data_IF_571453447238
#
_entry.id   IF_571453447238
#
_cell.length_a   1.000
_cell.length_b   1.000
_cell.length_c   1.000
_cell.angle_alpha   90.00
_cell.angle_beta   90.00
_cell.angle_gamma   90.00
#
_symmetry.space_group_name_H-M   'P 1'
#
loop_
_entity.id
_entity.type
_entity.pdbx_description
1 polymer ?
#
# COMPACT_ATOMS: atom_id res chain seq x y z
N UNK A 1 2.69 8.74 22.04
CA UNK A 1 1.75 9.11 21.87
C UNK A 1 0.89 8.04 21.06
N UNK A 2 -0.81 8.39 21.21
CA UNK A 2 -1.37 6.70 20.28
C UNK A 2 -1.58 7.67 18.48
N UNK A 3 -1.68 6.27 17.99
CA UNK A 3 -1.60 6.61 16.60
C UNK A 3 -2.41 7.41 16.17
N UNK A 4 -3.93 6.73 16.84
CA UNK A 4 -5.16 7.88 16.79
C UNK A 4 -5.33 9.53 16.35
N UNK A 5 -4.03 9.62 17.30
CA UNK A 5 -3.87 11.29 17.62
C UNK A 5 -2.82 11.82 16.36
N UNK A 6 -1.88 10.99 15.65
CA UNK A 6 -1.24 11.48 14.76
C UNK A 6 -1.71 11.17 13.35
N UNK A 7 -2.77 10.65 13.29
CA UNK A 7 -3.65 10.34 11.71
C UNK A 7 -3.97 11.25 12.09
N UNK A 8 -4.74 12.49 12.63
CA UNK A 8 -5.26 13.74 12.26
C UNK A 8 -5.05 14.96 11.50
N UNK A 9 -3.00 14.68 11.62
CA UNK A 9 -2.51 15.92 11.49
C UNK A 9 -0.59 15.58 11.04
N UNK A 10 -0.58 15.35 9.69
CA UNK A 10 0.38 14.83 9.00
C UNK A 10 1.68 15.42 9.51
N UNK A 11 1.74 16.34 10.52
CA UNK A 11 3.20 16.96 11.33
C UNK A 11 3.08 16.20 12.77
N UNK A 12 2.24 15.79 13.25
CA UNK A 12 1.90 15.01 14.42
C UNK A 12 2.20 13.67 14.37
N UNK A 13 2.17 13.12 13.09
CA UNK A 13 2.39 11.59 11.97
C UNK A 13 3.95 11.82 12.12
N UNK A 14 4.80 13.02 11.32
CA UNK A 14 5.93 12.80 10.77
C UNK A 14 6.96 12.83 12.52
N UNK A 15 6.21 13.47 13.32
CA UNK A 15 6.76 13.64 14.70
C UNK A 15 6.98 12.82 15.12
N UNK A 16 6.12 11.90 15.33
CA UNK A 16 6.00 10.77 16.19
C UNK A 16 7.11 9.29 15.35
N UNK A 17 6.97 9.73 14.25
CA UNK A 17 7.77 8.58 13.18
C UNK A 17 9.12 9.07 13.83
N UNK A 18 9.42 10.47 13.96
CA UNK A 18 10.89 11.25 14.06
C UNK A 18 11.44 10.01 15.23
N UNK A 19 10.43 10.01 16.58
CA UNK A 19 10.58 9.99 18.41
C UNK A 19 10.81 8.40 17.82
N UNK A 20 10.57 7.38 17.22
CA UNK A 20 10.69 5.89 16.88
C UNK A 20 11.90 5.76 16.15
N UNK A 21 12.60 6.50 15.58
CA UNK A 21 14.02 6.48 14.98
C UNK A 21 14.08 6.32 13.44
N UNK A 22 12.83 6.86 12.86
CA UNK A 22 12.88 5.99 11.13
C UNK A 22 13.33 7.98 10.28
N UNK A 23 14.49 7.72 10.57
CA UNK A 23 14.49 8.67 9.32
C UNK A 23 14.44 8.20 7.56
N UNK A 24 12.94 8.82 6.79
CA UNK A 24 13.33 8.67 5.66
C UNK A 24 13.26 9.96 4.83
N UNK A 25 14.11 9.90 3.67
CA UNK A 25 14.08 10.71 2.85
C UNK A 25 12.77 10.69 1.71
N UNK A 26 12.14 11.70 1.82
CA UNK A 26 11.30 11.66 0.58
C UNK A 26 11.76 12.25 -0.68
N UNK A 27 10.95 11.12 -1.53
CA UNK A 27 11.10 11.47 -3.48
C UNK A 27 9.88 12.18 -3.51
N UNK A 28 9.63 12.92 -4.38
CA UNK A 28 9.28 13.89 -5.08
C UNK A 28 7.77 13.09 -5.75
N UNK A 29 6.77 14.40 -5.50
CA UNK A 29 5.07 13.92 -5.11
C UNK A 29 4.51 14.32 -6.77
N UNK A 30 3.94 13.56 -7.30
CA UNK A 30 3.53 13.80 -9.26
C UNK A 30 2.09 13.53 -8.58
N UNK A 31 1.20 13.96 -9.11
CA UNK A 31 -0.53 14.21 -9.01
C UNK A 31 -0.85 13.48 -10.53
N UNK A 32 -2.24 12.99 -9.70
CA UNK A 32 -2.84 11.83 -11.17
C UNK A 32 -3.25 12.21 -12.17
N UNK A 33 -2.65 10.91 -12.97
CA UNK A 33 -3.37 10.86 -14.43
C UNK A 33 -4.05 9.76 -14.54
N UNK A 34 -5.28 9.39 -14.59
CA UNK A 34 -6.14 8.04 -15.21
C UNK A 34 -5.92 7.91 -16.35
N UNK A 35 -5.75 7.09 -17.08
CA UNK A 35 -6.36 6.80 -18.18
C UNK A 35 -5.99 4.78 -18.60
N UNK A 36 -7.27 4.72 -18.49
CA UNK A 36 -7.55 2.91 -18.96
C UNK A 36 -6.73 2.42 -20.18
N UNK A 37 -5.45 1.16 -20.08
CA UNK A 37 -5.46 0.43 -20.71
C UNK A 37 -5.70 -0.66 -20.99
N UNK A 38 -6.78 -1.12 -21.74
CA UNK A 38 -6.81 -2.51 -22.63
C UNK A 38 -5.75 -2.96 -22.61
N UNK A 39 -5.24 -4.08 -22.29
CA UNK A 39 -4.05 -4.77 -22.80
C UNK A 39 -4.45 -5.39 -23.91
N UNK A 40 -3.79 -5.45 -25.19
CA UNK A 40 -3.42 -7.19 -25.84
C UNK A 40 -2.80 -6.13 -26.99
N UNK A 41 -1.31 -7.42 -27.42
CA UNK A 41 -0.66 -6.86 -28.75
C UNK A 41 0.60 -6.21 -28.47
N UNK A 42 1.62 -6.11 -27.84
CA UNK A 42 3.22 -5.70 -27.80
C UNK A 42 3.97 -6.28 -28.62
N UNK A 43 4.07 -6.87 -29.04
CA UNK A 43 5.07 -7.86 -29.35
C UNK A 43 5.34 -7.14 -31.15
N UNK A 44 4.30 -7.36 -31.91
CA UNK A 44 4.60 -7.52 -33.01
C UNK A 44 4.84 -5.54 -33.65
N UNK A 45 4.41 -5.09 -33.39
CA UNK A 45 3.95 -3.80 -33.66
C UNK A 45 5.51 -2.60 -33.58
N UNK A 46 5.96 -3.28 -32.56
CA UNK A 46 7.17 -2.60 -31.78
C UNK A 46 8.24 -3.18 -32.58
N UNK A 47 8.41 -4.00 -33.46
CA UNK A 47 9.86 -4.49 -34.83
C UNK A 47 9.44 -3.47 -35.81
N UNK A 48 7.96 -3.67 -36.26
CA UNK A 48 7.58 -2.61 -37.57
C UNK A 48 8.54 -1.56 -37.34
N UNK A 49 7.61 -0.71 -35.99
CA UNK A 49 7.97 0.73 -35.72
C UNK A 49 9.67 0.96 -35.71
N UNK A 50 10.73 -0.05 -35.54
CA UNK A 50 11.89 0.10 -35.57
C UNK A 50 12.51 -0.13 -36.89
N UNK A 51 11.60 -0.74 -37.84
CA UNK A 51 12.29 -1.44 -38.90
C UNK A 51 11.84 0.32 -40.07
N UNK A 52 10.57 0.64 -39.51
CA UNK A 52 10.46 2.12 -40.59
C UNK A 52 11.06 3.05 -40.06
N UNK A 53 11.17 3.02 -38.88
CA UNK A 53 12.17 4.29 -38.47
C UNK A 53 13.58 4.79 -39.06
N UNK A 54 14.18 3.20 -38.89
CA UNK A 54 15.78 2.77 -39.69
C UNK A 54 15.19 3.00 -40.87
N UNK A 55 14.44 2.63 -41.77
CA UNK A 55 14.75 2.92 -43.40
C UNK A 55 13.91 4.74 -43.40
N UNK A 56 13.35 5.51 -42.57
CA UNK A 56 13.79 6.93 -43.16
C UNK A 56 14.95 7.31 -42.40
N UNK A 57 15.82 6.63 -41.38
CA UNK A 57 16.54 7.49 -41.08
C UNK A 57 17.83 7.09 -42.39
N UNK A 58 17.56 5.76 -42.85
CA UNK A 58 18.53 5.53 -44.22
C UNK A 58 18.35 6.36 -45.03
N UNK A 59 16.92 6.43 -45.64
CA UNK A 59 16.45 7.27 -47.02
C UNK A 59 17.30 8.98 -46.66
N UNK A 60 17.14 9.28 -45.72
CA UNK A 60 17.16 10.98 -45.02
C UNK A 60 19.00 11.01 -44.90
N UNK A 61 19.53 9.94 -44.86
CA UNK A 61 21.17 9.68 -44.55
C UNK A 61 21.76 9.65 -45.72
N UNK A 62 21.13 8.98 -47.24
CA UNK A 62 21.47 8.92 -48.30
C UNK A 62 20.92 10.21 -49.10
N UNK A 63 19.92 11.33 -48.64
CA UNK A 63 19.36 12.26 -49.18
C UNK A 63 20.58 13.23 -49.30
N UNK A 64 21.34 13.20 -47.98
CA UNK A 64 22.12 14.23 -47.10
C UNK A 64 23.52 14.33 -47.86
N UNK A 65 24.05 12.17 -48.03
CA UNK A 65 25.19 12.32 -48.63
C UNK A 65 25.23 12.69 -49.85
N UNK A 66 24.29 12.71 -50.65
CA UNK A 66 24.10 13.01 -52.46
C UNK A 66 24.02 14.77 -52.26
N UNK A 67 23.27 15.31 -51.46
CA UNK A 67 23.60 17.06 -51.23
C UNK A 67 24.81 17.29 -50.82
N UNK A 68 25.61 16.81 -49.98
CA UNK A 68 27.46 16.91 -49.86
C UNK A 68 27.92 16.27 -50.92
N UNK A 69 27.69 15.60 -52.04
CA UNK A 69 28.42 15.34 -53.00
C UNK A 69 28.24 16.48 -53.99
N UNK A 70 26.74 16.85 -54.22
CA UNK A 70 27.12 17.98 -55.03
C UNK A 70 27.40 19.29 -54.76
N UNK A 71 27.43 19.47 -53.41
CA UNK A 71 28.38 20.71 -53.21
C UNK A 71 29.88 20.92 -53.00
N UNK A 72 30.40 19.65 -52.93
CA UNK A 72 31.78 19.09 -53.28
C UNK A 72 32.02 19.41 -54.59
N UNK A 73 31.08 18.96 -55.62
CA UNK A 73 31.06 18.99 -57.16
C UNK A 73 31.30 20.80 -57.25
N UNK A 74 30.27 21.36 -56.55
CA UNK A 74 29.72 22.63 -57.30
C UNK A 74 31.60 23.60 -56.44
N UNK A 75 32.40 23.30 -55.06
CA UNK A 75 33.24 23.92 -54.45
C UNK A 75 34.20 23.49 -55.72
N UNK A 76 34.15 21.96 -56.01
CA UNK A 76 36.03 21.81 -57.08
C UNK A 76 35.23 22.64 -58.52
N UNK A 77 34.34 22.78 -59.03
CA UNK A 77 33.91 23.60 -60.24
C UNK A 77 34.31 25.38 -59.38
N UNK A 78 34.24 25.44 -58.39
CA UNK A 78 34.20 26.85 -58.37
C UNK A 78 36.06 27.38 -58.35
N UNK A 79 36.93 26.71 -57.67
CA UNK A 79 38.39 26.74 -58.15
C UNK A 79 38.80 26.68 -59.79
N UNK A 80 37.84 27.04 -60.61
CA UNK A 80 38.42 27.26 -62.12
C UNK A 80 37.67 28.15 -62.61
N UNK A 81 36.87 29.61 -62.38
CA UNK A 81 36.34 30.36 -62.80
C UNK A 81 36.76 31.47 -61.93
N UNK A 82 36.66 32.89 -62.26
CA UNK A 82 37.14 33.87 -61.97
C UNK A 82 36.79 34.14 -60.35
N UNK A 83 37.81 34.29 -59.76
CA UNK A 83 37.99 34.41 -58.01
C UNK A 83 37.19 35.06 -57.63
N UNK A 84 36.37 36.33 -57.73
CA UNK A 84 35.59 36.90 -56.92
C UNK A 84 33.79 36.66 -56.84
N UNK A 85 33.61 35.99 -57.70
CA UNK A 85 32.40 35.59 -57.66
C UNK A 85 32.35 34.01 -56.29
N UNK A 86 33.48 33.05 -56.71
CA UNK A 86 34.00 31.91 -56.40
C UNK A 86 33.78 32.25 -54.91
N UNK A 87 34.21 33.48 -54.48
CA UNK A 87 34.44 33.83 -52.74
C UNK A 87 33.15 33.56 -52.11
N UNK A 88 31.94 34.59 -52.41
CA UNK A 88 31.00 34.78 -51.86
C UNK A 88 30.10 33.50 -52.15
N UNK A 89 29.88 32.56 -52.66
CA UNK A 89 29.15 31.54 -53.63
C UNK A 89 29.85 30.44 -52.11
N UNK A 90 31.42 30.63 -52.12
CA UNK A 90 31.71 29.30 -51.11
C UNK A 90 31.50 29.64 -49.38
N UNK A 91 31.08 31.13 -48.97
CA UNK A 91 31.06 31.28 -47.91
C UNK A 91 29.85 31.23 -47.63
N UNK A 92 29.21 31.39 -48.61
CA UNK A 92 27.04 30.98 -48.49
C UNK A 92 26.99 29.18 -48.29
N UNK A 93 27.65 28.72 -49.24
CA UNK A 93 27.85 26.99 -49.09
C UNK A 93 28.26 26.45 -47.80
N UNK A 94 29.14 27.15 -47.11
CA UNK A 94 30.01 27.07 -45.74
C UNK A 94 28.83 26.86 -44.48
N UNK A 95 27.90 27.92 -44.83
CA UNK A 95 26.77 28.33 -43.32
C UNK A 95 26.19 27.44 -43.91
N UNK A 96 25.17 27.25 -45.48
CA UNK A 96 24.46 26.32 -45.67
C UNK A 96 24.82 25.00 -44.99
N UNK A 97 25.75 24.28 -45.17
CA UNK A 97 26.40 23.34 -44.94
C UNK A 97 26.69 23.41 -42.80
N UNK A 98 26.57 24.33 -42.40
CA UNK A 98 27.13 24.39 -41.27
C UNK A 98 25.58 24.59 -40.48
N UNK A 99 24.89 25.02 -40.73
CA UNK A 99 23.02 25.00 -40.62
C UNK A 99 22.55 23.83 -40.92
N UNK A 100 22.70 22.83 -41.96
CA UNK A 100 22.13 21.44 -42.36
C UNK A 100 22.95 20.64 -41.21
N UNK A 101 23.91 20.68 -40.73
CA UNK A 101 24.92 19.90 -39.36
C UNK A 101 24.00 20.19 -38.60
N UNK A 102 23.88 21.32 -37.88
CA UNK A 102 23.38 21.95 -36.95
C UNK A 102 21.67 21.54 -36.34
N UNK A 103 21.14 21.31 -37.87
CA UNK A 103 19.91 20.68 -38.01
C UNK A 103 19.73 19.72 -37.78
N UNK A 104 20.19 18.31 -38.26
CA UNK A 104 20.30 17.26 -38.00
C UNK A 104 21.01 16.65 -36.87
N UNK A 105 21.94 17.26 -36.60
CA UNK A 105 22.83 17.12 -34.64
C UNK A 105 20.96 17.38 -33.95
N UNK A 106 20.17 18.70 -34.11
CA UNK A 106 18.94 18.49 -33.05
C UNK A 106 17.83 18.13 -33.27
N UNK A 107 17.54 17.07 -34.87
CA UNK A 107 16.87 16.02 -35.03
C UNK A 107 17.19 15.06 -33.88
N UNK A 108 18.30 14.57 -34.42
CA UNK A 108 19.03 13.43 -33.53
C UNK A 108 18.90 13.50 -31.99
N UNK A 109 19.06 14.52 -31.85
CA UNK A 109 18.67 15.06 -30.08
C UNK A 109 17.25 14.52 -29.97
N UNK A 110 16.58 15.56 -30.78
CA UNK A 110 14.72 15.16 -30.18
C UNK A 110 14.41 13.66 -30.36
N UNK A 111 14.76 13.09 -31.34
CA UNK A 111 15.11 11.39 -31.58
C UNK A 111 15.30 10.78 -30.35
N UNK A 112 16.62 10.88 -29.95
CA UNK A 112 17.33 10.36 -28.20
C UNK A 112 16.08 10.55 -27.07
N UNK A 113 15.51 12.18 -27.14
CA UNK A 113 14.74 12.39 -25.97
C UNK A 113 13.06 12.12 -26.09
N UNK A 114 12.95 11.29 -27.29
CA UNK A 114 11.60 11.07 -27.60
C UNK A 114 12.06 9.38 -27.10
N UNK A 115 13.36 8.69 -27.00
CA UNK A 115 13.30 7.40 -27.37
C UNK A 115 13.57 6.91 -25.24
N UNK A 116 14.16 8.52 -24.58
CA UNK A 116 14.00 8.15 -23.06
C UNK A 116 12.87 8.96 -22.33
N UNK A 117 12.42 9.57 -23.24
CA UNK A 117 10.85 9.53 -22.77
C UNK A 117 9.96 8.69 -22.61
N UNK A 118 10.32 7.60 -23.95
CA UNK A 118 9.48 6.74 -23.82
C UNK A 118 9.54 5.36 -23.16
N UNK A 119 11.02 5.21 -22.94
CA UNK A 119 11.60 4.13 -21.66
C UNK A 119 11.37 4.64 -20.43
N UNK A 120 11.22 5.98 -19.94
CA UNK A 120 10.81 6.41 -18.40
C UNK A 120 9.39 5.89 -18.83
N UNK A 121 8.58 6.16 -19.37
CA UNK A 121 6.92 6.04 -19.25
C UNK A 121 7.06 4.83 -18.56
N UNK A 122 7.71 3.85 -19.61
CA UNK A 122 7.79 2.28 -19.71
C UNK A 122 7.93 1.61 -18.17
N UNK A 123 9.50 2.33 -17.68
CA UNK A 123 9.50 2.11 -16.26
C UNK A 123 8.98 2.44 -15.20
N UNK A 124 7.80 3.72 -15.47
CA UNK A 124 6.98 3.84 -14.28
C UNK A 124 5.73 3.29 -14.72
N UNK A 125 5.23 2.35 -15.83
CA UNK A 125 4.54 1.10 -16.12
C UNK A 125 4.91 0.16 -15.46
N UNK A 126 6.18 -0.56 -15.30
CA UNK A 126 6.66 -1.78 -14.88
C UNK A 126 6.60 -1.00 -12.90
N UNK A 127 6.87 -0.15 -12.77
CA UNK A 127 7.25 0.00 -11.33
C UNK A 127 5.98 -0.02 -10.75
N UNK A 128 5.06 0.44 -11.35
CA UNK A 128 3.58 0.53 -11.20
C UNK A 128 2.87 -1.05 -10.78
N UNK A 129 3.43 -1.71 -11.61
CA UNK A 129 2.79 -3.23 -12.29
C UNK A 129 3.30 -4.42 -11.50
N UNK A 130 4.96 -3.93 -10.63
CA UNK A 130 5.92 -4.76 -9.59
C UNK A 130 5.42 -4.40 -8.06
N UNK A 131 4.97 -2.81 -7.79
CA UNK A 131 4.27 -3.15 -6.71
C UNK A 131 3.08 -3.18 -6.33
N UNK A 132 2.12 -3.57 -7.27
CA UNK A 132 0.82 -4.11 -7.11
C UNK A 132 1.04 -5.20 -6.85
N UNK A 133 1.64 -6.39 -7.56
CA UNK A 133 1.69 -7.75 -7.31
C UNK A 133 2.76 -7.92 -5.75
N UNK A 134 3.50 -7.15 -5.65
CA UNK A 134 3.76 -7.82 -4.05
C UNK A 134 3.28 -7.07 -3.31
N UNK A 135 2.01 -5.89 -3.20
CA UNK A 135 1.68 -5.15 -2.84
C UNK A 135 0.14 -6.60 -2.16
N UNK A 136 -0.53 -7.01 -3.49
CA UNK A 136 -1.13 -8.26 -3.17
C UNK A 136 -0.78 -9.35 -2.14
N UNK A 137 0.14 -9.75 -2.73
CA UNK A 137 0.78 -11.20 -2.17
C UNK A 137 1.32 -10.51 -0.62
N UNK A 138 1.58 -9.48 -0.24
CA UNK A 138 1.93 -8.77 0.67
C UNK A 138 0.64 -8.77 1.81
N UNK A 139 -0.14 -8.08 1.13
CA UNK A 139 -1.43 -8.71 1.94
C UNK A 139 -2.12 -10.07 2.03
N UNK A 140 -2.42 -10.80 1.57
CA UNK A 140 -2.26 -12.07 1.47
C UNK A 140 -1.39 -12.69 2.33
N UNK A 141 -0.40 -12.40 2.44
CA UNK A 141 0.81 -13.29 3.67
C UNK A 141 0.95 -12.99 4.69
N UNK A 142 0.51 -11.65 4.86
CA UNK A 142 0.70 -11.27 6.29
C UNK A 142 -0.46 -10.38 7.10
N UNK A 143 -1.08 -9.84 6.27
CA UNK A 143 -2.24 -8.72 6.78
C UNK A 143 -3.39 -10.02 7.38
N UNK A 144 -3.85 -10.95 6.01
CA UNK A 144 -4.94 -11.85 6.45
C UNK A 144 -4.92 -12.62 7.49
N UNK A 145 -3.74 -13.11 7.67
CA UNK A 145 -3.16 -14.28 8.49
C UNK A 145 -3.44 -13.29 10.37
N UNK A 146 -2.55 -12.41 10.06
CA UNK A 146 -2.92 -11.26 11.19
C UNK A 146 -4.45 -11.15 11.54
N UNK A 147 -5.40 -10.76 10.92
CA UNK A 147 -6.82 -10.70 10.78
C UNK A 147 -7.10 -12.13 11.30
N UNK A 148 -6.71 -13.37 10.53
CA UNK A 148 -7.50 -14.36 11.14
C UNK A 148 -7.21 -14.77 12.43
N UNK A 149 -5.57 -14.65 13.25
CA UNK A 149 -5.16 -14.99 14.10
C UNK A 149 -6.15 -14.21 15.19
N UNK A 150 -6.82 -13.10 14.80
CA UNK A 150 -7.46 -12.15 15.95
C UNK A 150 -8.93 -13.50 16.05
N UNK A 151 -9.22 -13.64 14.95
CA UNK A 151 -10.29 -14.37 15.36
C UNK A 151 -10.37 -15.82 16.08
N UNK A 152 -9.38 -16.05 16.34
CA UNK A 152 -8.65 -17.29 17.49
C UNK A 152 -9.17 -17.00 18.84
N UNK A 153 -9.35 -15.85 18.91
CA UNK A 153 -9.90 -16.08 20.80
C UNK A 153 -11.32 -15.49 20.53
N UNK A 154 -11.71 -16.37 19.40
CA UNK A 154 -13.61 -15.80 19.77
C UNK A 154 -14.14 -17.16 20.77
N UNK A 155 -13.76 -18.73 20.36
CA UNK A 155 -14.14 -19.50 21.23
C UNK A 155 -13.97 -19.45 22.49
N UNK A 156 -13.03 -18.66 22.85
CA UNK A 156 -12.36 -18.81 24.40
C UNK A 156 -13.50 -17.52 24.90
N UNK A 157 -13.48 -16.82 24.40
CA UNK A 157 -14.41 -15.32 25.05
C UNK A 157 -15.94 -15.81 24.66
N UNK A 158 -16.74 -16.65 23.44
CA UNK A 158 -17.81 -17.50 24.01
C UNK A 158 -18.03 -18.19 25.45
N UNK A 159 -16.87 -19.09 25.54
CA UNK A 159 -16.41 -20.00 26.67
C UNK A 159 -16.75 -19.24 28.00
N UNK A 160 -15.89 -17.47 27.75
CA UNK A 160 -16.32 -16.88 29.15
C UNK A 160 -17.76 -16.52 29.18
N UNK A 161 -18.33 -16.54 28.19
CA UNK A 161 -20.15 -15.91 28.26
C UNK A 161 -20.55 -16.73 28.57
N UNK A 162 -20.38 -17.87 28.02
CA UNK A 162 -21.65 -19.48 28.61
C UNK A 162 -20.93 -19.70 30.02
N UNK A 163 -19.69 -19.52 30.87
CA UNK A 163 -19.32 -20.00 31.97
C UNK A 163 -20.15 -18.69 32.59
N UNK A 164 -19.83 -17.68 32.60
CA UNK A 164 -20.35 -16.52 33.36
C UNK A 164 -21.80 -16.42 33.37
N UNK A 165 -22.54 -16.56 31.83
CA UNK A 165 -24.45 -17.25 32.44
C UNK A 165 -24.38 -17.82 33.20
N UNK A 166 -23.68 -19.02 32.82
CA UNK A 166 -24.54 -20.44 33.91
C UNK A 166 -24.13 -19.66 35.24
N UNK A 167 -22.87 -19.30 35.83
CA UNK A 167 -22.68 -18.77 37.05
C UNK A 167 -23.97 -18.00 37.71
N UNK A 168 -24.43 -16.92 36.36
CA UNK A 168 -25.56 -15.69 36.61
C UNK A 168 -26.37 -16.67 37.50
N UNK A 169 -26.79 -17.68 36.47
CA UNK A 169 -28.20 -18.27 36.92
C UNK A 169 -28.01 -19.37 38.08
N UNK A 170 -27.17 -19.69 38.21
CA UNK A 170 -27.02 -20.91 39.45
C UNK A 170 -27.52 -19.44 40.84
N UNK A 171 -26.73 -18.60 40.69
CA UNK A 171 -26.53 -17.35 42.19
C UNK A 171 -28.10 -16.77 42.11
N UNK A 172 -28.68 -16.55 40.80
CA UNK A 172 -30.38 -16.34 40.63
C UNK A 172 -31.00 -17.41 41.42
N UNK A 173 -31.14 -18.13 40.53
CA UNK A 173 -31.87 -19.54 41.17
C UNK A 173 -31.73 -20.41 42.50
N UNK A 174 -30.12 -20.85 42.82
CA UNK A 174 -29.85 -21.62 44.01
C UNK A 174 -29.40 -20.16 45.32
N UNK A 175 -29.30 -19.56 45.23
CA UNK A 175 -28.62 -18.59 46.03
C UNK A 175 -29.28 -17.07 46.30
N UNK A 176 -30.44 -16.84 45.80
CA UNK A 176 -31.30 -15.74 45.92
C UNK A 176 -30.25 -14.67 46.19
N UNK A 177 -29.76 -14.19 44.59
CA UNK A 177 -28.49 -13.25 44.34
C UNK A 177 -27.32 -13.25 45.22
N UNK A 178 -26.85 -14.16 46.36
CA UNK A 178 -25.74 -14.34 46.94
C UNK A 178 -24.72 -14.77 46.56
N UNK A 179 -24.00 -14.19 45.99
CA UNK A 179 -22.93 -14.52 45.00
C UNK A 179 -21.96 -15.16 45.74
N UNK A 180 -21.79 -15.01 47.26
CA UNK A 180 -21.09 -15.72 48.06
C UNK A 180 -20.93 -17.04 48.02
N UNK A 181 -22.16 -17.26 47.67
CA UNK A 181 -22.54 -19.00 48.04
C UNK A 181 -22.10 -19.59 46.53
N UNK A 182 -21.98 -19.03 45.72
CA UNK A 182 -21.54 -19.92 44.58
C UNK A 182 -20.25 -20.53 44.41
N UNK A 183 -20.01 -21.90 44.08
CA UNK A 183 -19.39 -22.37 44.35
C UNK A 183 -17.65 -22.22 43.94
N UNK A 184 -16.95 -22.55 44.46
CA UNK A 184 -15.51 -22.25 44.32
C UNK A 184 -15.04 -23.00 42.84
N UNK A 185 -15.75 -24.26 42.51
CA UNK A 185 -15.24 -24.99 41.08
C UNK A 185 -15.90 -24.08 40.21
N UNK A 186 -17.37 -23.46 39.72
CA UNK A 186 -17.47 -22.47 39.03
C UNK A 186 -16.83 -21.31 38.59
N UNK A 187 -16.22 -20.81 39.84
CA UNK A 187 -15.44 -19.60 39.77
C UNK A 187 -14.22 -20.11 39.13
N UNK A 188 -13.87 -20.73 39.75
CA UNK A 188 -12.16 -21.81 39.15
C UNK A 188 -12.31 -21.57 37.53
N UNK A 189 -13.36 -22.09 37.22
CA UNK A 189 -13.55 -22.63 35.45
C UNK A 189 -14.27 -21.43 34.67
N UNK A 190 -14.83 -20.20 35.58
CA UNK A 190 -15.03 -19.27 34.54
C UNK A 190 -13.77 -18.66 34.75
N UNK A 191 -12.38 -18.28 35.96
CA UNK A 191 -11.15 -17.40 35.75
C UNK A 191 -10.10 -18.50 34.85
N UNK A 192 -10.38 -19.54 34.48
CA UNK A 192 -9.49 -20.23 33.31
C UNK A 192 -9.69 -20.17 32.35
N UNK A 193 -11.13 -19.96 31.96
CA UNK A 193 -11.92 -19.58 31.08
C UNK A 193 -11.46 -17.98 30.16
N UNK A 194 -11.20 -17.23 31.27
CA UNK A 194 -11.01 -15.32 31.43
C UNK A 194 -9.34 -15.92 30.84
N UNK A 195 -8.63 -16.54 31.56
CA UNK A 195 -7.15 -16.38 31.48
C UNK A 195 -6.50 -17.55 30.01
N UNK A 196 -7.38 -17.73 29.32
CA UNK A 196 -7.40 -18.90 28.38
C UNK A 196 -7.72 -17.09 27.40
N UNK A 197 -8.81 -16.91 27.00
CA UNK A 197 -8.98 -15.50 26.33
C UNK A 197 -8.06 -14.82 26.34
N UNK A 198 -7.31 -13.77 27.77
CA UNK A 198 -6.53 -13.24 27.79
C UNK A 198 -5.52 -13.30 27.07
N UNK A 199 -5.11 -14.73 27.14
CA UNK A 199 -3.81 -15.08 25.96
C UNK A 199 -3.88 -15.01 24.37
N UNK A 200 -5.47 -15.44 24.63
CA UNK A 200 -5.86 -15.55 22.89
C UNK A 200 -5.49 -13.95 22.54
N UNK A 201 -5.73 -12.96 23.20
CA UNK A 201 -6.11 -12.09 22.71
C UNK A 201 -4.71 -11.81 22.88
N UNK A 202 -3.90 -11.77 24.18
CA UNK A 202 -2.40 -11.35 23.64
C UNK A 202 -2.08 -11.67 22.15
N UNK A 203 -1.96 -12.69 22.10
CA UNK A 203 -1.65 -13.32 20.40
C UNK A 203 -2.26 -12.45 19.39
N UNK A 204 -3.72 -12.53 19.21
CA UNK A 204 -3.77 -11.53 18.00
C UNK A 204 -3.26 -10.29 18.09
N UNK A 205 -3.21 -9.59 19.16
CA UNK A 205 -2.61 -7.95 19.57
C UNK A 205 -1.41 -7.82 18.77
N UNK A 206 -0.70 -9.24 19.22
CA UNK A 206 0.75 -9.25 18.76
C UNK A 206 0.92 -9.32 17.17
N UNK A 207 -0.03 -9.73 16.84
CA UNK A 207 -0.01 -10.06 15.24
C UNK A 207 -0.53 -8.92 14.55
N UNK A 208 -2.14 -8.13 15.35
CA UNK A 208 -2.07 -6.72 14.57
C UNK A 208 -1.14 -5.70 14.30
N UNK A 209 -0.63 -5.07 15.73
CA UNK A 209 -0.24 -3.71 16.11
C UNK A 209 1.02 -4.20 15.15
N UNK A 210 2.02 -5.06 15.11
CA UNK A 210 3.34 -5.22 15.20
C UNK A 210 3.55 -5.54 13.45
N UNK A 211 2.39 -6.21 12.72
CA UNK A 211 2.88 -6.50 11.38
C UNK A 211 1.52 -6.01 10.66
N UNK A 212 0.74 -5.55 10.52
CA UNK A 212 -0.03 -5.17 9.67
C UNK A 212 0.19 -3.68 9.29
N UNK A 213 0.14 -3.12 10.88
CA UNK A 213 1.06 -1.79 10.42
C UNK A 213 2.05 -1.18 10.35
N UNK A 214 2.70 -1.82 10.57
CA UNK A 214 3.98 -1.73 10.26
C UNK A 214 4.60 -1.69 8.74
N UNK A 215 3.47 -2.78 8.18
CA UNK A 215 4.03 -3.26 6.87
C UNK A 215 3.06 -2.51 5.71
N UNK A 216 2.04 -1.96 6.49
CA UNK A 216 1.32 -0.91 5.31
C UNK A 216 1.58 0.53 5.34
N UNK A 217 2.91 0.73 6.42
CA UNK A 217 3.68 1.59 5.77
C UNK A 217 4.24 1.38 4.22
N UNK A 218 4.67 0.45 4.34
CA UNK A 218 6.09 -0.10 3.13
C UNK A 218 4.94 -0.27 1.82
N UNK A 219 3.74 -1.01 2.28
CA UNK A 219 2.70 -0.67 0.87
C UNK A 219 1.99 0.44 0.59
N UNK A 220 3.10 1.61 0.92
CA UNK A 220 2.53 3.00 0.33
C UNK A 220 2.90 2.79 -1.52
N UNK A 221 3.67 2.29 -2.10
CA UNK A 221 3.32 2.51 -3.35
C UNK A 221 2.76 2.22 -4.39
N UNK A 222 1.89 1.03 -3.79
CA UNK A 222 0.60 0.48 -4.52
C UNK A 222 -0.85 0.98 -4.37
N UNK A 223 -1.15 1.62 -3.25
CA UNK A 223 -2.74 1.99 -2.85
C UNK A 223 -2.83 3.47 -2.88
N UNK A 224 -4.02 3.91 -3.69
CA UNK A 224 -4.17 5.55 -3.46
C UNK A 224 -4.53 5.43 -1.89
N UNK A 225 -4.34 6.83 -1.96
CA UNK A 225 -4.40 7.63 -0.47
C UNK A 225 -5.69 7.03 0.32
N UNK A 226 -6.42 7.13 -0.17
CA UNK A 226 -7.75 6.97 0.64
C UNK A 226 -7.59 5.68 1.12
N UNK A 227 -7.83 4.78 0.52
CA UNK A 227 -7.53 2.85 0.42
C UNK A 227 -6.53 2.61 1.66
N UNK A 228 -5.42 3.42 1.47
CA UNK A 228 -4.65 3.21 2.75
C UNK A 228 -5.04 3.70 3.64
N UNK A 229 -6.40 4.93 3.91
CA UNK A 229 -6.30 5.68 4.98
C UNK A 229 -7.26 4.65 5.60
N UNK A 230 -8.74 4.32 4.62
CA UNK A 230 -9.30 2.96 4.87
C UNK A 230 -9.37 2.06 5.81
N UNK A 231 -7.87 1.29 4.89
CA UNK A 231 -7.09 -0.26 5.69
C UNK A 231 -6.76 0.33 6.95
N UNK A 232 -5.86 1.40 7.30
CA UNK A 232 -5.62 1.65 8.63
C UNK A 232 -6.92 2.21 9.51
N UNK A 233 -7.42 2.61 9.07
CA UNK A 233 -8.77 3.00 10.10
C UNK A 233 -9.35 1.39 11.13
N UNK A 234 -9.78 0.80 9.51
CA UNK A 234 -10.23 -0.56 9.88
C UNK A 234 -9.15 -1.22 10.76
N UNK A 235 -8.02 -1.68 10.55
CA UNK A 235 -7.23 -1.82 11.31
C UNK A 235 -7.19 -1.68 13.14
N UNK A 236 -6.75 -0.03 13.16
CA UNK A 236 -6.93 0.59 14.36
C UNK A 236 -8.46 0.56 15.18
N UNK A 237 -9.46 0.39 14.12
CA UNK A 237 -10.55 -0.14 14.71
C UNK A 237 -10.99 -1.64 15.14
N UNK A 238 -9.86 -2.70 14.59
CA UNK A 238 -9.84 -3.82 15.09
C UNK A 238 -8.78 -4.18 16.41
N UNK A 239 -7.86 -3.21 16.62
CA UNK A 239 -7.18 -3.33 17.26
C UNK A 239 -7.95 -2.53 18.87
N UNK A 240 -8.71 -1.75 18.78
CA UNK A 240 -9.75 -1.04 19.55
C UNK A 240 -10.60 -1.93 20.50
N UNK A 241 -11.32 -2.81 19.15
CA UNK A 241 -12.04 -3.84 20.00
C UNK A 241 -11.31 -5.03 20.11
N UNK A 242 -10.26 -5.16 20.21
CA UNK A 242 -9.68 -6.20 21.12
C UNK A 242 -9.33 -6.16 22.26
N UNK A 243 -8.45 -4.36 22.38
CA UNK A 243 -7.93 -3.78 23.70
C UNK A 243 -9.62 -4.02 24.38
N UNK A 244 -10.69 -3.21 24.15
CA UNK A 244 -11.62 -3.51 25.12
C UNK A 244 -12.41 -4.78 25.49
N UNK A 245 -12.40 -5.81 24.37
CA UNK A 245 -12.16 -6.85 24.60
C UNK A 245 -11.98 -7.74 25.95
N UNK A 246 -10.13 -7.17 26.03
CA UNK A 246 -9.15 -7.63 27.03
C UNK A 246 -9.96 -7.19 27.99
N UNK A 247 -10.38 -5.72 28.20
CA UNK A 247 -10.53 -4.98 29.43
C UNK A 247 -11.79 -5.42 30.04
N UNK A 248 -12.33 -5.91 29.18
CA UNK A 248 -13.53 -6.65 29.99
C UNK A 248 -13.43 -8.43 30.53
N UNK A 249 -12.38 -8.93 30.05
CA UNK A 249 -12.27 -10.18 29.90
C UNK A 249 -11.32 -9.99 31.83
N UNK A 250 -10.55 -9.05 31.73
CA UNK A 250 -9.94 -8.44 33.22
C UNK A 250 -10.71 -8.10 33.93
N UNK A 251 -12.06 -7.51 33.83
CA UNK A 251 -12.73 -7.09 34.62
C UNK A 251 -13.66 -8.03 35.49
N UNK A 252 -14.29 -9.36 34.12
CA UNK A 252 -14.88 -10.32 34.59
C UNK A 252 -14.03 -11.33 35.49
N UNK A 253 -12.66 -11.37 35.15
CA UNK A 253 -11.50 -12.40 36.17
C UNK A 253 -11.63 -11.47 37.27
N UNK A 254 -11.78 -10.04 37.56
CA UNK A 254 -10.83 -9.43 38.93
C UNK A 254 -12.91 -9.43 39.70
N UNK A 255 -14.33 -9.48 39.47
CA UNK A 255 -15.20 -10.17 39.48
C UNK A 255 -15.11 -11.11 39.99
N UNK A 256 -14.85 -12.06 39.25
CA UNK A 256 -15.27 -13.41 40.01
C UNK A 256 -14.14 -13.72 40.82
N UNK A 257 -12.85 -13.72 40.62
CA UNK A 257 -11.95 -14.13 42.04
C UNK A 257 -12.13 -12.99 43.11
N UNK A 258 -13.05 -12.02 43.30
CA UNK A 258 -13.01 -11.65 44.57
C UNK A 258 -14.69 -11.65 44.74
N UNK A 259 -15.83 -11.98 44.19
CA UNK A 259 -16.94 -12.05 44.25
C UNK A 259 -17.52 -10.15 44.68
N UNK A 260 -17.34 -9.38 43.68
CA UNK A 260 -17.41 -8.31 44.37
C UNK A 260 -18.77 -7.80 44.06
N UNK A 261 -19.43 -8.03 42.75
CA UNK A 261 -20.61 -7.70 42.81
C UNK A 261 -21.57 -8.57 41.74
N UNK A 262 -22.63 -8.47 42.04
CA UNK A 262 -23.56 -9.57 41.17
C UNK A 262 -23.78 -8.91 39.92
N UNK A 263 -24.50 -7.80 40.29
CA UNK A 263 -24.74 -6.89 39.61
C UNK A 263 -24.00 -6.35 38.43
N UNK A 264 -22.59 -6.10 38.84
CA UNK A 264 -21.78 -5.68 38.12
C UNK A 264 -21.57 -6.97 36.45
N UNK A 265 -21.59 -7.79 37.69
CA UNK A 265 -20.99 -9.60 36.39
C UNK A 265 -21.93 -9.79 35.49
N UNK A 266 -23.26 -9.55 35.67
CA UNK A 266 -24.29 -9.60 35.14
C UNK A 266 -24.27 -8.66 33.91
N UNK A 267 -23.91 -7.16 34.14
CA UNK A 267 -23.39 -5.94 33.01
C UNK A 267 -22.06 -6.59 32.47
N UNK A 268 -21.42 -6.80 33.17
CA UNK A 268 -19.92 -7.57 32.26
C UNK A 268 -20.19 -8.49 31.35
N UNK A 269 -20.90 -9.55 31.84
CA UNK A 269 -21.31 -10.50 30.83
C UNK A 269 -22.24 -9.72 29.50
N UNK A 270 -23.51 -8.78 29.71
CA UNK A 270 -24.03 -8.56 28.77
C UNK A 270 -22.49 -7.20 27.71
N UNK A 271 -21.51 -6.33 28.60
CA UNK A 271 -20.93 -5.68 27.89
C UNK A 271 -19.49 -6.58 26.89
N UNK A 272 -19.18 -7.75 27.63
CA UNK A 272 -17.91 -8.39 26.58
C UNK A 272 -19.02 -9.20 25.80
N UNK A 273 -20.45 -9.61 25.65
CA UNK A 273 -21.34 -9.95 24.11
C UNK A 273 -20.89 -9.36 23.05
N UNK A 274 -21.40 -7.80 23.19
CA UNK A 274 -21.20 -6.47 22.82
C UNK A 274 -20.16 -6.97 22.09
N UNK A 275 -19.35 -6.58 22.72
CA UNK A 275 -17.78 -6.46 22.43
C UNK A 275 -17.35 -7.26 21.33
N UNK A 276 -17.57 -8.66 21.61
CA UNK A 276 -17.23 -10.06 20.96
C UNK A 276 -17.82 -9.66 19.51
N UNK A 277 -19.12 -9.41 19.32
CA UNK A 277 -19.93 -9.28 18.04
C UNK A 277 -19.38 -8.05 17.53
N UNK A 278 -18.51 -6.66 18.35
CA UNK A 278 -18.51 -5.75 17.28
C UNK A 278 -16.73 -6.24 16.75
N UNK A 279 -15.88 -7.24 17.79
CA UNK A 279 -14.95 -7.32 17.03
C UNK A 279 -15.10 -8.91 15.96
N UNK A 280 -16.06 -9.38 15.63
CA UNK A 280 -16.05 -10.72 14.89
C UNK A 280 -16.51 -9.70 13.58
N UNK A 281 -17.69 -8.90 13.74
CA UNK A 281 -18.04 -7.64 12.61
C UNK A 281 -16.41 -7.01 12.10
N UNK A 282 -16.00 -6.76 13.11
CA UNK A 282 -14.73 -5.43 12.30
C UNK A 282 -13.89 -7.10 11.51
N UNK A 283 -13.67 -8.14 12.19
CA UNK A 283 -12.63 -9.16 11.01
C UNK A 283 -13.85 -9.61 9.82
N UNK A 284 -14.94 -9.35 10.01
CA UNK A 284 -15.41 -9.95 8.87
C UNK A 284 -15.54 -8.83 7.82
N UNK A 285 -15.59 -7.37 8.09
CA UNK A 285 -15.29 -6.15 7.32
C UNK A 285 -14.04 -6.47 6.49
N UNK A 286 -12.53 -6.97 7.45
CA UNK A 286 -11.47 -6.62 7.07
C UNK A 286 -11.46 -7.90 5.51
N UNK A 287 -12.11 -8.63 5.71
CA UNK A 287 -12.02 -10.80 5.44
C UNK A 287 -12.83 -10.31 3.98
N UNK A 288 -13.96 -9.83 4.47
CA UNK A 288 -14.98 -9.77 3.51
C UNK A 288 -14.84 -8.88 2.19
N UNK A 289 -14.45 -7.48 2.36
CA UNK A 289 -13.80 -6.65 1.67
C UNK A 289 -13.04 -7.07 0.30
N UNK A 290 -13.86 -7.51 -0.68
CA UNK A 290 -12.91 -8.11 -1.93
C UNK A 290 -12.52 -7.17 -2.58
N UNK A 291 -12.29 -5.43 -2.25
CA UNK A 291 -11.80 -4.26 -2.58
C UNK A 291 -9.97 -4.52 -1.88
N UNK A 292 -10.22 -5.36 -0.97
CA UNK A 292 -8.70 -5.53 -0.08
C UNK A 292 -8.35 -6.85 -0.80
N UNK A 293 -9.30 -7.67 -1.17
CA UNK A 293 -8.35 -9.28 -1.93
C UNK A 293 -8.36 -8.81 -3.33
N UNK A 294 -8.62 -7.75 -3.47
CA UNK A 294 -7.84 -7.17 -4.99
C UNK A 294 -6.68 -6.68 -5.53
N UNK A 295 -6.61 -6.28 -4.07
CA UNK A 295 -5.40 -5.58 -4.11
C UNK A 295 -4.35 -5.25 -4.79
#
# INVERSE_FOLDING_TARGET
>A
MSMKSALNNPDAFNKWMENEGIEFNEPPTQEAMKEESTSQSSGYYDVEKREFDREQLTVHKDQIDTQFKYLEYQRTMCNTRDSETCYTNKQFLSKEIAEAKRNLEREKLLAQKAQVEMQLKLLDIYQATCNTKDTEQYYIDDVIPSVRNASYCIPDVEMIIESARELVDQCEYEFDSDYKKVSDEICNFTMHACERALRDLDIGRHSITSRAVKSLMILSYGLTEERRKELLEALCNLEDAENELRELCKQIKSNVKYRSSFDKLKKLVDDIDEAMKTLHNRIEVILGNENFARM
#
